data_IF_021419609753
#
_entry.id   IF_021419609753
#
_cell.length_a   1.000
_cell.length_b   1.000
_cell.length_c   1.000
_cell.angle_alpha   90.00
_cell.angle_beta   90.00
_cell.angle_gamma   90.00
#
_symmetry.space_group_name_H-M   'P 1'
#
loop_
_entity.id
_entity.type
_entity.pdbx_description
1 polymer ?
#
# COMPACT_ATOMS: atom_id res chain seq x y z
N UNK A 1 -30.49 -34.38 -26.94
CA UNK A 1 -31.14 -33.80 -27.53
C UNK A 1 -32.73 -34.52 -28.51
N UNK A 2 -32.86 -35.73 -28.62
CA UNK A 2 -33.70 -36.71 -29.22
C UNK A 2 -35.07 -36.51 -27.64
N UNK A 3 -35.01 -36.79 -26.69
CA UNK A 3 -35.80 -36.98 -25.51
C UNK A 3 -36.99 -35.20 -25.41
N UNK A 4 -36.44 -34.20 -26.26
CA UNK A 4 -37.07 -33.08 -25.99
C UNK A 4 -38.27 -33.32 -27.24
N UNK A 5 -37.53 -33.45 -28.12
CA UNK A 5 -38.57 -33.55 -29.15
C UNK A 5 -39.56 -34.29 -29.69
N UNK A 6 -39.51 -35.63 -28.41
CA UNK A 6 -40.71 -36.27 -28.42
C UNK A 6 -41.83 -35.99 -27.16
N UNK A 7 -40.97 -35.06 -26.35
CA UNK A 7 -41.69 -35.08 -25.42
C UNK A 7 -43.28 -34.13 -25.60
N UNK A 8 -44.16 -34.95 -25.51
CA UNK A 8 -45.78 -35.27 -25.48
C UNK A 8 -46.31 -33.54 -25.35
N UNK A 9 -45.85 -33.19 -24.87
CA UNK A 9 -46.62 -31.14 -24.08
C UNK A 9 -45.57 -30.29 -24.81
N UNK A 10 -44.97 -30.62 -25.97
CA UNK A 10 -44.28 -29.59 -27.19
C UNK A 10 -45.42 -29.49 -28.09
N UNK A 11 -46.34 -30.50 -28.00
CA UNK A 11 -47.40 -30.47 -29.10
C UNK A 11 -48.36 -30.04 -28.73
N UNK A 12 -48.70 -29.96 -27.46
CA UNK A 12 -50.28 -28.82 -26.94
C UNK A 12 -50.58 -27.48 -27.41
N UNK A 13 -50.87 -27.41 -28.12
CA UNK A 13 -51.75 -25.66 -28.67
C UNK A 13 -52.82 -25.22 -27.70
N UNK A 14 -53.09 -25.54 -26.97
CA UNK A 14 -54.33 -25.06 -25.70
C UNK A 14 -54.25 -25.47 -24.53
N UNK A 15 -54.61 -24.64 -23.52
CA UNK A 15 -54.76 -25.11 -22.45
C UNK A 15 -55.61 -26.09 -21.85
N UNK A 16 -56.90 -26.38 -22.78
CA UNK A 16 -58.20 -27.53 -22.34
C UNK A 16 -57.04 -29.10 -22.82
N UNK A 17 -55.80 -28.87 -24.34
CA UNK A 17 -55.67 -29.79 -24.05
C UNK A 17 -54.39 -30.27 -23.52
N UNK A 18 -53.75 -29.08 -22.46
CA UNK A 18 -52.76 -29.72 -21.59
C UNK A 18 -53.63 -29.70 -20.50
N UNK A 19 -55.05 -29.51 -19.73
CA UNK A 19 -55.28 -30.57 -18.75
C UNK A 19 -56.18 -31.49 -18.87
N UNK A 20 -56.45 -32.03 -20.49
CA UNK A 20 -57.03 -33.35 -21.18
C UNK A 20 -55.35 -34.38 -20.95
N UNK A 21 -54.56 -33.99 -21.39
CA UNK A 21 -53.32 -34.88 -21.61
C UNK A 21 -53.23 -35.59 -20.29
N UNK A 22 -52.38 -37.34 -20.81
CA UNK A 22 -52.23 -38.26 -19.68
C UNK A 22 -50.79 -37.92 -19.57
N UNK A 23 -50.76 -37.19 -18.04
CA UNK A 23 -49.40 -37.28 -17.26
C UNK A 23 -47.99 -38.14 -17.75
N UNK A 24 -47.06 -37.66 -18.14
CA UNK A 24 -45.62 -38.57 -18.39
C UNK A 24 -45.45 -39.40 -17.37
N UNK A 25 -45.93 -39.07 -16.21
CA UNK A 25 -45.87 -39.59 -14.76
C UNK A 25 -46.61 -39.28 -13.57
N UNK A 26 -47.28 -40.09 -12.79
CA UNK A 26 -48.42 -39.69 -11.61
C UNK A 26 -47.82 -40.28 -10.50
N UNK A 27 -48.31 -40.07 -9.41
CA UNK A 27 -47.71 -39.87 -8.15
C UNK A 27 -46.55 -40.66 -7.81
N UNK A 28 -46.86 -41.93 -7.13
CA UNK A 28 -44.88 -42.92 -6.80
C UNK A 28 -43.50 -42.21 -8.21
N UNK A 29 -44.56 -42.78 -9.30
CA UNK A 29 -43.22 -42.85 -10.15
C UNK A 29 -43.33 -41.17 -10.95
N UNK A 30 -43.72 -39.87 -10.59
CA UNK A 30 -43.51 -38.59 -10.74
C UNK A 30 -42.25 -38.47 -9.74
N UNK A 31 -42.89 -38.68 -8.18
CA UNK A 31 -42.12 -38.50 -7.49
C UNK A 31 -40.46 -38.68 -7.67
N UNK A 32 -40.47 -40.44 -7.83
CA UNK A 32 -38.98 -40.96 -8.31
C UNK A 32 -38.06 -40.25 -9.56
N UNK A 33 -38.78 -39.38 -10.37
CA UNK A 33 -38.21 -38.25 -11.30
C UNK A 33 -37.86 -37.59 -11.06
N UNK A 34 -38.51 -36.97 -10.28
CA UNK A 34 -37.69 -35.81 -9.87
C UNK A 34 -36.31 -35.62 -9.00
N UNK A 35 -35.25 -35.43 -9.65
CA UNK A 35 -34.06 -35.28 -9.12
C UNK A 35 -34.30 -35.14 -7.33
N UNK A 36 -33.58 -36.13 -6.46
CA UNK A 36 -33.41 -35.49 -4.91
C UNK A 36 -32.29 -34.71 -4.80
N UNK A 37 -31.64 -34.50 -5.47
CA UNK A 37 -30.04 -33.96 -5.56
C UNK A 37 -29.64 -32.75 -7.07
N UNK A 38 -29.56 -31.95 -6.11
CA UNK A 38 -29.08 -30.58 -7.16
C UNK A 38 -28.08 -31.31 -8.38
N UNK A 39 -27.19 -32.20 -7.71
CA UNK A 39 -26.37 -32.76 -8.52
C UNK A 39 -24.80 -32.26 -8.77
N UNK A 40 -25.06 -31.02 -7.92
CA UNK A 40 -23.41 -30.38 -7.35
C UNK A 40 -23.07 -30.76 -5.75
N UNK A 41 -21.77 -31.70 -6.19
CA UNK A 41 -21.18 -32.08 -4.96
C UNK A 41 -20.70 -30.86 -4.14
N UNK A 42 -20.26 -31.61 -3.00
CA UNK A 42 -20.04 -30.68 -1.81
C UNK A 42 -18.44 -30.45 -2.55
N UNK A 43 -17.85 -30.97 -2.58
CA UNK A 43 -16.24 -30.38 -3.13
C UNK A 43 -16.56 -29.14 -4.28
N UNK A 44 -17.78 -29.29 -5.20
CA UNK A 44 -17.66 -28.06 -5.74
C UNK A 44 -18.08 -26.90 -5.69
N UNK A 45 -19.69 -27.06 -4.46
CA UNK A 45 -19.76 -25.91 -4.05
C UNK A 45 -18.67 -25.34 -3.04
N UNK A 46 -17.69 -26.32 -2.13
CA UNK A 46 -16.30 -25.51 -1.89
C UNK A 46 -15.40 -24.70 -2.95
N UNK A 47 -15.43 -25.38 -3.97
CA UNK A 47 -14.57 -24.64 -4.54
C UNK A 47 -15.25 -23.53 -5.25
N UNK A 48 -16.27 -23.11 -5.20
CA UNK A 48 -17.20 -21.97 -5.80
C UNK A 48 -16.78 -21.14 -4.54
N UNK A 49 -16.98 -21.28 -3.80
CA UNK A 49 -16.96 -20.34 -2.55
C UNK A 49 -15.77 -19.73 -2.34
N UNK A 50 -14.44 -20.64 -2.30
CA UNK A 50 -13.36 -20.26 -2.30
C UNK A 50 -13.34 -19.72 -3.16
N UNK A 51 -13.72 -19.45 -4.72
CA UNK A 51 -13.54 -18.56 -6.11
C UNK A 51 -13.82 -17.47 -5.40
N UNK A 52 -15.33 -17.03 -5.07
CA UNK A 52 -15.93 -16.04 -4.74
C UNK A 52 -15.15 -15.06 -3.59
N UNK A 53 -15.17 -15.88 -2.59
CA UNK A 53 -13.97 -15.25 -1.48
C UNK A 53 -12.93 -14.45 -2.65
N UNK A 54 -11.64 -15.20 -3.29
CA UNK A 54 -10.95 -14.40 -3.92
C UNK A 54 -11.15 -13.66 -4.71
N UNK A 55 -12.10 -13.77 -5.41
CA UNK A 55 -12.70 -12.78 -6.35
C UNK A 55 -13.51 -11.11 -5.88
N UNK A 56 -13.98 -11.51 -4.48
CA UNK A 56 -14.41 -10.63 -3.70
C UNK A 56 -13.19 -9.94 -2.98
N UNK A 57 -11.94 -10.54 -2.63
CA UNK A 57 -11.02 -9.89 -2.08
C UNK A 57 -10.02 -9.13 -3.12
N UNK A 58 -9.92 -9.97 -4.72
CA UNK A 58 -8.98 -9.11 -5.30
C UNK A 58 -10.30 -7.80 -6.17
N UNK A 59 -11.35 -7.48 -5.68
CA UNK A 59 -12.39 -6.82 -6.13
C UNK A 59 -12.27 -5.57 -5.16
N UNK A 60 -12.08 -6.16 -3.66
CA UNK A 60 -11.72 -5.13 -2.45
C UNK A 60 -10.77 -4.08 -2.90
N UNK A 61 -9.59 -4.84 -3.56
CA UNK A 61 -8.06 -4.37 -3.45
C UNK A 61 -8.35 -3.42 -4.69
N UNK A 62 -9.09 -3.64 -5.69
CA UNK A 62 -9.28 -2.58 -6.99
C UNK A 62 -9.86 -1.57 -5.78
N UNK A 63 -10.90 -1.61 -5.59
CA UNK A 63 -11.61 -0.83 -5.04
C UNK A 63 -11.32 -0.15 -3.83
N UNK A 64 -10.19 -0.15 -2.31
CA UNK A 64 -9.45 0.34 -2.32
C UNK A 64 -8.40 1.03 -2.69
N UNK A 65 -7.81 0.61 -3.87
CA UNK A 65 -6.60 1.35 -4.67
C UNK A 65 -7.20 2.41 -5.07
N UNK A 66 -8.44 2.85 -5.83
CA UNK A 66 -9.54 3.88 -6.13
C UNK A 66 -10.24 4.22 -5.23
N UNK A 67 -10.07 4.20 -3.93
CA UNK A 67 -10.37 5.06 -3.00
C UNK A 67 -9.36 5.55 -2.13
N UNK A 68 -8.39 5.05 -1.96
CA UNK A 68 -7.04 5.33 -0.66
C UNK A 68 -6.31 5.61 -0.94
N UNK A 69 -5.72 5.04 -2.56
CA UNK A 69 -4.36 4.80 -3.09
C UNK A 69 -4.35 6.07 -4.20
N UNK A 70 -5.22 6.15 -4.90
CA UNK A 70 -5.04 7.28 -6.24
C UNK A 70 -5.10 8.62 -5.38
N UNK A 71 -4.51 9.77 -5.71
CA UNK A 71 -4.35 11.04 -5.31
C UNK A 71 -5.78 11.65 -5.89
N UNK A 72 -6.46 12.53 -4.87
CA UNK A 72 -7.92 12.87 -4.80
C UNK A 72 -7.48 14.40 -5.95
N UNK A 73 -8.84 14.75 -6.13
CA UNK A 73 -9.25 15.79 -7.33
C UNK A 73 -8.28 16.70 -6.94
N UNK A 74 -7.90 17.26 -6.17
CA UNK A 74 -7.20 18.97 -5.13
C UNK A 74 -5.43 18.85 -4.96
N UNK A 75 -4.75 17.40 -5.22
CA UNK A 75 -3.92 17.04 -4.90
C UNK A 75 -2.37 17.61 -6.39
N UNK A 76 -2.56 18.49 -6.47
CA UNK A 76 -1.41 19.28 -7.57
C UNK A 76 0.15 19.23 -6.28
N UNK A 77 1.03 18.86 -7.44
CA UNK A 77 1.99 18.32 -6.49
C UNK A 77 2.21 20.11 -5.68
N UNK A 78 2.60 19.70 -4.61
CA UNK A 78 3.03 21.06 -3.85
C UNK A 78 4.62 20.97 -4.05
N UNK A 79 4.91 21.87 -5.06
CA UNK A 79 5.94 22.79 -5.39
C UNK A 79 6.27 23.69 -4.19
N UNK A 80 6.22 23.92 -3.31
CA UNK A 80 6.23 25.08 -2.00
C UNK A 80 7.71 25.74 -2.64
N UNK A 81 7.53 26.74 -3.56
CA UNK A 81 8.23 27.81 -3.31
C UNK A 81 7.98 29.17 -4.47
N UNK A 82 6.37 29.07 -4.65
CA UNK A 82 6.12 30.87 -5.10
C UNK A 82 4.87 31.00 -4.14
N UNK A 83 4.88 32.41 -4.27
CA UNK A 83 4.05 33.15 -3.13
C UNK A 83 2.93 33.08 -3.97
N UNK A 84 1.54 32.41 -3.35
CA UNK A 84 0.25 32.09 -3.23
C UNK A 84 -0.18 34.65 -3.53
N UNK A 85 0.32 34.67 -4.68
CA UNK A 85 -1.12 35.72 -4.96
C UNK A 85 -2.27 34.98 -6.10
N UNK A 86 -3.23 34.63 -4.96
CA UNK A 86 -4.74 34.34 -5.03
C UNK A 86 -5.42 35.42 -5.65
N UNK A 87 -5.05 35.21 -7.12
CA UNK A 87 -6.15 36.24 -7.88
C UNK A 87 -7.15 35.04 -8.48
N UNK A 88 -8.28 35.00 -8.06
CA UNK A 88 -9.06 34.12 -8.43
C UNK A 88 -9.94 33.93 -9.39
N UNK A 89 -9.13 35.29 -10.27
CA UNK A 89 -9.68 35.75 -11.60
C UNK A 89 -8.83 35.19 -13.15
N UNK A 90 -7.31 34.86 -12.83
CA UNK A 90 -6.46 34.32 -13.29
C UNK A 90 -6.16 33.62 -14.57
N UNK A 91 -6.33 33.52 -15.65
CA UNK A 91 -6.19 32.55 -16.42
C UNK A 91 -5.17 31.05 -16.27
N UNK A 92 -4.54 31.56 -15.82
CA UNK A 92 -3.60 29.87 -14.74
C UNK A 92 -4.03 29.59 -13.95
N UNK A 93 -5.42 30.13 -12.81
CA UNK A 93 -5.66 29.84 -11.85
C UNK A 93 -6.48 28.97 -12.58
N UNK A 94 -7.76 28.76 -14.05
CA UNK A 94 -8.21 28.49 -14.29
C UNK A 94 -7.92 27.21 -15.16
N UNK A 95 -6.91 27.44 -15.38
CA UNK A 95 -6.04 26.57 -16.68
C UNK A 95 -5.41 25.47 -15.41
N UNK A 96 -5.13 25.85 -14.37
CA UNK A 96 -4.80 24.77 -13.20
C UNK A 96 -6.16 24.34 -12.71
N UNK A 97 -7.51 24.84 -12.31
CA UNK A 97 -8.46 23.86 -12.02
C UNK A 97 -9.12 22.84 -13.55
N UNK A 98 -8.91 22.95 -14.56
CA UNK A 98 -9.13 22.50 -15.99
C UNK A 98 -8.41 21.03 -15.77
N UNK A 99 -7.06 21.49 -15.81
CA UNK A 99 -6.03 20.53 -15.69
C UNK A 99 -6.03 19.64 -14.33
N UNK A 100 -6.76 19.79 -13.01
CA UNK A 100 -7.34 19.00 -11.94
C UNK A 100 -8.10 18.29 -12.38
N UNK A 101 -9.58 19.02 -12.64
CA UNK A 101 -10.54 17.92 -13.61
C UNK A 101 -10.36 17.29 -14.65
N UNK A 102 -9.68 17.64 -15.60
CA UNK A 102 -9.31 16.51 -16.49
C UNK A 102 -8.76 15.14 -16.01
N UNK A 103 -7.25 15.44 -15.28
CA UNK A 103 -6.93 14.53 -14.37
C UNK A 103 -7.57 13.25 -13.70
N UNK A 104 -8.63 14.18 -12.88
CA UNK A 104 -9.26 13.27 -12.00
C UNK A 104 -10.57 12.61 -12.94
N UNK A 105 -10.95 13.18 -13.74
CA UNK A 105 -12.16 12.33 -14.37
C UNK A 105 -11.42 11.34 -14.82
N UNK A 106 -9.93 11.55 -15.59
CA UNK A 106 -9.63 10.61 -16.66
C UNK A 106 -8.53 9.18 -15.48
N UNK A 107 -8.45 9.47 -13.92
CA UNK A 107 -8.56 8.50 -13.25
C UNK A 107 -9.08 7.80 -13.08
N UNK A 108 -10.43 8.10 -12.99
CA UNK A 108 -12.05 7.29 -12.74
C UNK A 108 -12.66 7.10 -13.90
N UNK A 109 -12.28 7.09 -15.14
CA UNK A 109 -12.24 6.69 -16.23
C UNK A 109 -11.44 5.26 -16.39
N UNK A 110 -10.06 5.52 -16.05
CA UNK A 110 -9.08 4.55 -15.87
C UNK A 110 -9.49 3.68 -14.86
N UNK A 111 -9.77 3.71 -13.67
CA UNK A 111 -10.27 2.74 -12.48
C UNK A 111 -11.59 1.92 -12.99
N UNK A 112 -12.60 2.58 -13.60
CA UNK A 112 -13.71 2.19 -13.78
C UNK A 112 -13.44 0.57 -14.90
N UNK A 113 -12.19 1.10 -15.87
CA UNK A 113 -12.00 0.24 -17.24
C UNK A 113 -11.15 -1.00 -16.48
N UNK A 114 -10.23 -0.64 -15.40
CA UNK A 114 -9.67 -1.49 -14.55
C UNK A 114 -10.62 -2.65 -14.03
N UNK A 115 -11.49 -2.24 -13.29
CA UNK A 115 -12.99 -2.82 -12.46
C UNK A 115 -13.65 -3.36 -13.75
N UNK A 116 -13.86 -3.06 -14.87
CA UNK A 116 -14.93 -3.93 -15.73
C UNK A 116 -13.92 -5.02 -16.26
N UNK A 117 -12.41 -4.77 -16.48
CA UNK A 117 -12.00 -5.84 -16.29
C UNK A 117 -11.79 -6.99 -15.66
N UNK A 118 -11.71 -6.85 -14.59
CA UNK A 118 -11.75 -7.65 -13.23
C UNK A 118 -13.18 -8.26 -13.43
N UNK A 119 -14.19 -7.42 -13.35
CA UNK A 119 -15.62 -8.27 -13.62
C UNK A 119 -15.92 -9.03 -14.47
N UNK A 120 -15.29 -9.12 -15.77
CA UNK A 120 -15.56 -10.03 -16.67
C UNK A 120 -14.89 -11.01 -16.49
N UNK A 121 -13.24 -11.16 -15.67
CA UNK A 121 -12.75 -12.27 -15.42
C UNK A 121 -13.61 -13.16 -14.54
N UNK A 122 -14.19 -12.18 -13.31
CA UNK A 122 -14.90 -12.98 -12.63
C UNK A 122 -16.03 -13.51 -12.74
N UNK A 123 -16.91 -12.95 -14.06
CA UNK A 123 -17.66 -13.90 -14.88
C UNK A 123 -17.35 -15.01 -15.34
N UNK A 124 -16.19 -15.26 -15.74
CA UNK A 124 -15.95 -15.88 -16.66
C UNK A 124 -15.34 -17.10 -15.95
N UNK A 125 -14.67 -16.89 -14.47
CA UNK A 125 -14.50 -17.50 -13.44
C UNK A 125 -15.44 -18.63 -12.89
N UNK A 126 -17.19 -17.88 -13.14
CA UNK A 126 -18.58 -18.32 -12.20
C UNK A 126 -18.90 -19.27 -13.53
N UNK A 127 -18.28 -19.33 -15.00
CA UNK A 127 -18.56 -19.99 -16.31
C UNK A 127 -19.12 -21.55 -16.09
N UNK A 128 -18.77 -22.68 -14.65
CA UNK A 128 -18.92 -23.84 -14.58
C UNK A 128 -17.83 -24.49 -15.26
N UNK A 129 -16.39 -24.06 -15.76
CA UNK A 129 -15.17 -24.91 -16.35
C UNK A 129 -14.30 -24.36 -15.38
N UNK A 130 -13.92 -25.34 -14.77
CA UNK A 130 -12.78 -25.55 -13.78
C UNK A 130 -11.37 -25.24 -13.92
N UNK A 131 -11.21 -25.73 -15.32
CA UNK A 131 -9.74 -24.74 -15.84
C UNK A 131 -9.76 -23.15 -16.51
N UNK A 132 -11.21 -22.73 -16.62
CA UNK A 132 -11.37 -21.14 -16.90
C UNK A 132 -11.30 -20.94 -15.14
N UNK A 133 -11.88 -21.34 -14.86
CA UNK A 133 -12.33 -20.28 -13.00
C UNK A 133 -10.64 -20.06 -12.74
N UNK A 134 -9.80 -21.30 -12.92
CA UNK A 134 -8.43 -21.31 -11.97
C UNK A 134 -7.57 -20.29 -13.01
N UNK A 135 -7.82 -20.20 -14.36
CA UNK A 135 -7.32 -19.06 -15.19
C UNK A 135 -7.88 -17.63 -14.78
N UNK A 136 -8.81 -17.87 -14.64
CA UNK A 136 -9.91 -16.29 -14.55
C UNK A 136 -9.41 -15.80 -12.58
N UNK A 137 -9.51 -17.08 -12.02
CA UNK A 137 -8.92 -16.50 -10.45
C UNK A 137 -8.03 -15.79 -10.47
N UNK A 138 -6.28 -16.88 -10.81
CA UNK A 138 -5.10 -16.33 -10.81
C UNK A 138 -4.76 -15.05 -12.37
N UNK A 139 -5.08 -15.02 -13.12
CA UNK A 139 -5.76 -13.70 -13.83
C UNK A 139 -6.29 -12.23 -12.95
N UNK A 140 -7.13 -12.15 -12.22
CA UNK A 140 -8.11 -11.30 -11.27
C UNK A 140 -7.02 -11.36 -9.89
N UNK A 141 -5.53 -11.78 -9.74
CA UNK A 141 -4.92 -12.12 -8.03
C UNK A 141 -4.25 -11.28 -9.53
N UNK A 142 -3.13 -11.38 -10.28
CA UNK A 142 -2.43 -11.02 -11.34
C UNK A 142 -2.92 -9.44 -11.21
N UNK A 143 -3.63 -9.07 -11.38
CA UNK A 143 -4.32 -7.64 -12.00
C UNK A 143 -4.44 -7.14 -10.41
N UNK A 144 -4.85 -7.36 -9.18
CA UNK A 144 -5.08 -6.75 -8.49
C UNK A 144 -3.20 -6.70 -7.26
N UNK A 145 -2.96 -7.84 -7.79
CA UNK A 145 -1.27 -8.00 -7.37
C UNK A 145 -0.15 -7.09 -7.96
N UNK A 146 -0.55 -6.31 -9.47
CA UNK A 146 0.30 -5.52 -10.19
C UNK A 146 -0.53 -4.19 -10.30
N UNK A 147 -1.73 -4.05 -9.57
CA UNK A 147 -2.33 -2.69 -8.99
C UNK A 147 -1.77 -2.54 -8.05
N UNK A 148 -1.55 -3.75 -6.83
CA UNK A 148 -0.99 -2.59 -5.09
C UNK A 148 0.60 -2.95 -5.45
N UNK A 149 1.20 -3.51 -6.06
CA UNK A 149 2.43 -3.64 -6.04
C UNK A 149 3.00 -2.13 -7.14
N UNK A 150 2.38 -1.76 -8.14
CA UNK A 150 2.38 -0.76 -9.29
C UNK A 150 3.31 0.28 -8.13
N UNK A 151 2.79 0.68 -6.94
CA UNK A 151 3.87 1.16 -6.20
C UNK A 151 4.69 1.17 -4.73
N UNK A 152 5.93 1.65 -5.34
CA UNK A 152 7.09 0.16 -4.21
C UNK A 152 8.05 1.22 -3.48
N UNK A 153 8.60 0.84 -3.19
CA UNK A 153 9.66 1.79 -2.25
C UNK A 153 10.63 1.22 -2.42
N UNK A 154 11.50 2.14 -3.26
CA UNK A 154 12.91 1.73 -3.72
C UNK A 154 13.75 1.21 -2.84
N UNK A 155 14.50 0.31 -2.49
CA UNK A 155 15.25 -0.61 -1.29
C UNK A 155 16.87 0.53 -1.19
N UNK A 156 16.59 0.86 -0.22
CA UNK A 156 17.61 1.99 0.13
C UNK A 156 18.93 1.01 0.92
N UNK A 157 20.19 1.22 0.33
CA UNK A 157 20.83 1.02 1.51
C UNK A 157 21.05 1.10 2.47
N UNK A 158 21.97 0.43 3.12
CA UNK A 158 22.52 0.62 4.39
C UNK A 158 22.46 2.10 5.00
N UNK A 159 22.23 2.45 6.00
CA UNK A 159 22.77 4.19 6.77
C UNK A 159 23.74 4.43 7.75
N UNK A 160 24.49 4.61 7.60
CA UNK A 160 25.32 4.79 8.70
C UNK A 160 25.58 6.08 9.60
N UNK A 161 24.93 6.40 10.63
CA UNK A 161 24.63 7.50 11.71
C UNK A 161 26.49 7.74 12.50
N UNK A 162 26.46 9.14 11.91
CA UNK A 162 27.75 9.50 13.01
C UNK A 162 27.32 10.29 13.83
N UNK A 163 26.26 10.80 13.97
CA UNK A 163 25.70 12.17 15.20
C UNK A 163 24.60 11.57 15.49
N UNK A 164 24.05 12.70 16.78
CA UNK A 164 23.04 12.47 17.38
C UNK A 164 21.69 12.47 16.38
N UNK A 165 21.84 12.63 15.48
CA UNK A 165 20.88 13.11 14.17
C UNK A 165 21.22 12.73 13.09
N UNK A 166 20.27 12.07 11.84
CA UNK A 166 20.84 12.21 9.84
C UNK A 166 19.60 11.68 9.39
N UNK A 167 19.83 11.75 8.37
CA UNK A 167 18.90 11.84 6.95
C UNK A 167 18.86 10.36 6.68
N UNK A 168 17.75 9.69 6.71
CA UNK A 168 17.58 8.40 5.47
C UNK A 168 16.54 8.59 4.53
N UNK A 169 16.98 9.39 3.14
CA UNK A 169 16.17 8.95 2.00
C UNK A 169 15.56 7.84 1.57
N UNK A 170 14.61 8.18 1.13
CA UNK A 170 13.63 6.67 1.00
C UNK A 170 12.72 7.35 -0.80
N UNK A 171 12.67 6.72 -1.61
CA UNK A 171 12.65 6.83 -2.79
C UNK A 171 11.60 6.01 -2.91
N UNK A 172 10.00 6.34 -3.80
CA UNK A 172 8.64 6.17 -4.26
C UNK A 172 8.81 5.80 -5.10
N UNK A 173 8.29 4.94 -6.06
CA UNK A 173 7.91 5.11 -7.52
C UNK A 173 6.71 4.48 -7.62
N UNK A 174 5.88 5.18 -8.51
CA UNK A 174 4.56 5.03 -9.32
C UNK A 174 4.87 4.53 -10.42
N UNK A 175 4.14 3.18 -10.66
CA UNK A 175 4.38 2.71 -12.04
C UNK A 175 2.79 2.67 -12.99
N UNK A 176 1.65 4.22 -12.21
CA UNK A 176 0.91 4.21 -12.58
C UNK A 176 0.33 5.37 -13.65
N UNK A 177 -0.45 5.29 -14.67
CA UNK A 177 -0.84 6.56 -15.21
C UNK A 177 -1.42 7.78 -14.47
N UNK A 178 -1.51 7.69 -13.16
CA UNK A 178 -2.12 8.60 -12.63
C UNK A 178 -1.47 8.97 -11.23
N UNK A 179 -1.51 9.64 -10.74
CA UNK A 179 -0.82 10.41 -9.02
C UNK A 179 -1.01 9.49 -8.16
N UNK A 180 -0.61 8.97 -7.13
CA UNK A 180 -1.05 8.37 -5.93
C UNK A 180 -0.62 9.05 -4.96
N UNK A 181 -1.14 8.90 -3.62
CA UNK A 181 -0.92 9.46 -2.15
C UNK A 181 -0.78 8.42 -1.05
N UNK A 182 0.40 8.07 -0.97
CA UNK A 182 0.58 7.15 0.31
C UNK A 182 1.36 7.75 1.75
N UNK A 183 1.16 6.96 2.49
CA UNK A 183 1.29 7.02 4.09
C UNK A 183 2.49 6.16 3.83
N UNK A 184 3.99 6.31 4.30
CA UNK A 184 5.02 5.55 4.30
C UNK A 184 5.00 4.97 6.05
N UNK A 185 4.90 4.31 6.61
CA UNK A 185 5.54 4.19 8.42
C UNK A 185 7.03 3.61 8.23
N UNK A 186 7.97 4.02 8.80
CA UNK A 186 9.07 3.44 9.55
C UNK A 186 8.88 3.51 10.67
N UNK A 187 8.88 1.72 11.18
CA UNK A 187 9.36 1.37 12.66
C UNK A 187 10.63 0.63 12.91
N UNK A 188 11.45 1.04 13.42
CA UNK A 188 12.51 0.20 14.28
C UNK A 188 12.61 -0.50 15.61
N UNK A 189 13.35 -1.53 15.32
CA UNK A 189 13.51 -2.90 16.29
C UNK A 189 14.11 -2.04 17.23
N UNK A 190 15.03 -0.89 17.75
CA UNK A 190 15.32 -0.63 18.97
C UNK A 190 14.75 0.42 19.64
N UNK A 191 15.45 0.77 21.01
CA UNK A 191 14.22 2.28 21.71
C UNK A 191 15.03 3.46 21.48
N UNK A 192 16.37 2.97 21.27
CA UNK A 192 17.60 4.01 21.41
C UNK A 192 18.01 4.37 19.81
N UNK A 193 17.60 3.79 18.83
CA UNK A 193 17.61 4.22 17.37
C UNK A 193 16.15 4.28 16.94
N UNK A 194 15.88 5.92 16.55
CA UNK A 194 14.13 5.80 16.21
C UNK A 194 14.70 6.53 15.04
N UNK A 195 13.61 6.60 14.17
CA UNK A 195 13.18 7.06 13.30
C UNK A 195 11.58 8.12 13.14
N UNK A 196 11.58 8.81 11.97
CA UNK A 196 10.37 9.45 12.15
C UNK A 196 9.33 8.43 11.53
N UNK A 197 8.10 8.39 12.43
CA UNK A 197 6.84 6.99 12.32
C UNK A 197 6.51 6.94 10.99
N UNK A 198 5.86 8.23 10.49
CA UNK A 198 5.23 8.83 9.20
C UNK A 198 5.40 9.75 8.60
N UNK A 199 5.14 9.38 7.04
CA UNK A 199 5.79 10.76 5.90
C UNK A 199 4.05 10.32 4.72
N UNK A 200 3.63 11.37 4.61
CA UNK A 200 2.49 11.37 3.61
C UNK A 200 3.60 12.17 2.03
N UNK A 201 3.17 11.18 1.21
CA UNK A 201 3.98 11.84 -0.14
C UNK A 201 2.98 12.10 -1.72
N UNK A 202 3.04 12.37 -2.36
CA UNK A 202 2.81 12.85 -3.48
C UNK A 202 3.67 11.96 -4.57
N UNK A 203 2.95 11.21 -5.38
CA UNK A 203 4.04 10.32 -6.17
C UNK A 203 3.23 10.62 -7.52
N UNK A 204 4.09 11.44 -8.50
CA UNK A 204 3.42 11.59 -9.47
C UNK A 204 3.39 10.22 -10.45
N UNK A 205 2.55 10.68 -11.50
CA UNK A 205 2.04 9.23 -12.60
C UNK A 205 3.56 9.09 -13.23
N UNK A 206 3.87 7.92 -13.48
CA UNK A 206 4.75 7.36 -13.82
C UNK A 206 6.22 7.49 -13.49
N UNK A 207 6.31 8.20 -11.90
CA UNK A 207 7.26 8.72 -11.36
C UNK A 207 8.09 7.95 -10.39
N UNK A 208 8.71 9.12 -9.34
CA UNK A 208 9.17 8.87 -8.27
C UNK A 208 9.46 9.92 -7.55
N UNK A 209 9.10 9.89 -6.19
CA UNK A 209 9.12 11.46 -5.03
C UNK A 209 10.23 10.86 -4.17
N UNK A 210 11.15 11.62 -3.38
CA UNK A 210 11.83 11.13 -2.07
C UNK A 210 11.93 11.76 -0.98
N UNK A 211 11.33 10.89 -0.39
CA UNK A 211 10.95 11.78 1.30
C UNK A 211 12.08 11.37 2.34
N UNK A 212 12.62 12.24 3.01
CA UNK A 212 13.33 11.91 3.99
C UNK A 212 12.76 11.75 5.53
N UNK A 213 13.26 10.47 5.89
CA UNK A 213 13.44 9.91 7.35
C UNK A 213 14.17 10.45 8.27
N UNK A 214 13.97 11.48 9.32
CA UNK A 214 14.88 11.93 10.62
C UNK A 214 14.97 10.42 11.15
N UNK A 215 16.87 9.95 11.11
CA UNK A 215 17.03 8.92 12.49
C UNK A 215 17.37 9.12 13.64
N UNK A 216 17.53 9.99 14.89
CA UNK A 216 17.61 9.91 16.02
C UNK A 216 18.07 8.67 16.80
N UNK A 217 19.39 9.08 17.37
CA UNK A 217 20.49 8.37 17.78
C UNK A 217 20.68 8.41 19.43
N UNK A 218 20.66 7.84 20.04
CA UNK A 218 21.13 7.96 21.91
C UNK A 218 22.53 7.15 22.22
N UNK A 219 22.86 6.04 21.07
CA UNK A 219 23.93 5.29 21.22
C UNK A 219 24.49 4.81 19.96
N UNK A 220 25.88 4.26 20.52
CA UNK A 220 26.53 3.70 19.47
C UNK A 220 25.90 1.99 19.45
N UNK A 221 25.26 1.47 18.20
CA UNK A 221 24.58 0.26 18.06
C UNK A 221 24.08 -0.23 16.28
N UNK A 222 23.24 -1.05 16.23
CA UNK A 222 22.47 -1.40 15.49
C UNK A 222 21.12 -1.68 15.22
N UNK A 223 20.68 -1.07 14.54
CA UNK A 223 19.05 -1.20 14.75
C UNK A 223 18.61 -1.59 12.96
N UNK A 224 17.53 -1.72 12.42
CA UNK A 224 16.86 -1.97 11.52
C UNK A 224 15.64 -1.08 11.22
N UNK A 225 14.88 -0.44 10.58
CA UNK A 225 13.91 0.28 9.99
C UNK A 225 13.13 -0.37 8.92
N UNK A 226 11.86 -1.10 9.97
CA UNK A 226 10.81 -1.57 8.54
C UNK A 226 10.26 -0.07 8.15
N UNK A 227 10.11 -0.30 6.80
CA UNK A 227 9.63 0.81 6.36
C UNK A 227 8.48 0.11 5.28
N UNK A 228 6.54 0.59 5.48
CA UNK A 228 5.62 0.05 5.05
C UNK A 228 4.84 1.09 4.36
N UNK A 229 4.15 0.42 3.13
CA UNK A 229 3.42 1.54 2.46
C UNK A 229 2.00 1.61 2.82
N UNK A 230 1.66 2.48 3.39
CA UNK A 230 0.23 2.72 4.11
C UNK A 230 -0.54 3.49 3.03
N UNK A 231 -2.38 3.04 2.95
CA UNK A 231 -3.22 3.86 2.26
C UNK A 231 -3.54 4.78 2.59
N UNK A 232 -4.22 5.80 2.51
CA UNK A 232 -4.84 7.08 3.29
C UNK A 232 -5.71 6.94 4.63
N UNK A 233 -5.97 5.62 4.36
CA UNK A 233 -7.14 4.69 5.70
C UNK A 233 -6.02 4.34 6.68
N UNK A 234 -4.55 3.72 6.52
CA UNK A 234 -3.84 3.25 7.49
C UNK A 234 -3.77 1.90 7.48
N UNK A 235 -3.91 1.47 6.39
CA UNK A 235 -3.91 0.02 5.73
C UNK A 235 -2.82 -0.15 5.36
N UNK A 236 -2.36 -0.99 5.56
CA UNK A 236 -0.74 -1.61 4.59
C UNK A 236 -1.20 -2.53 3.22
N UNK A 237 -0.60 -2.44 2.13
CA UNK A 237 -1.06 -2.27 1.04
C UNK A 237 0.49 -3.34 0.33
N UNK A 238 1.73 -2.98 0.76
CA UNK A 238 2.85 -2.89 0.41
C UNK A 238 3.77 -4.23 1.55
N UNK A 239 4.39 -4.99 0.92
CA UNK A 239 5.80 -5.53 1.58
C UNK A 239 6.54 -4.42 2.48
N UNK A 240 6.89 -4.73 3.64
CA UNK A 240 7.95 -4.47 4.42
C UNK A 240 9.43 -4.86 3.75
N UNK A 241 9.65 -3.15 3.44
CA UNK A 241 11.38 -3.18 2.98
C UNK A 241 11.83 -3.10 4.65
N UNK A 242 12.82 -3.29 4.30
CA UNK A 242 14.23 -3.44 5.54
C UNK A 242 15.36 -2.35 5.41
N UNK A 243 15.93 -1.75 5.99
CA UNK A 243 17.09 -0.56 6.12
C UNK A 243 17.86 -0.83 7.32
N UNK A 244 18.81 -1.50 7.34
CA UNK A 244 19.95 -1.36 8.25
C UNK A 244 20.56 0.06 8.62
N UNK A 245 20.34 -0.11 10.16
CA UNK A 245 21.10 1.09 10.95
C UNK A 245 22.13 0.72 11.36
N UNK A 246 23.55 1.55 11.17
CA UNK A 246 24.77 1.36 11.68
C UNK A 246 24.72 2.89 12.73
N UNK A 247 24.98 3.09 13.98
CA UNK A 247 25.31 4.23 14.35
C UNK A 247 26.71 4.28 15.18
N UNK A 248 27.24 4.73 14.42
CA UNK A 248 28.21 5.17 15.45
C UNK A 248 28.87 6.00 16.19
N UNK A 249 27.81 6.79 16.93
CA UNK A 249 27.80 8.10 17.60
C UNK A 249 29.24 8.01 18.25
N UNK A 250 30.06 9.01 17.28
CA UNK A 250 31.16 9.53 18.69
C UNK A 250 30.70 10.96 18.97
N UNK A 251 30.84 10.45 20.53
CA UNK A 251 30.12 11.72 21.09
C UNK A 251 31.63 12.10 21.37
N UNK A 252 31.49 13.43 20.50
CA UNK A 252 32.73 14.62 20.10
C UNK A 252 32.58 15.59 21.44
N UNK A 253 33.38 15.15 21.96
CA UNK A 253 33.69 15.26 23.54
C UNK A 253 33.99 16.72 23.60
N UNK A 254 33.24 17.36 23.85
CA UNK A 254 32.39 18.97 24.38
C UNK A 254 32.89 18.70 25.99
N UNK A 255 32.15 17.85 26.42
CA UNK A 255 33.23 17.75 28.06
C UNK A 255 34.94 17.40 27.94
N UNK A 256 35.34 16.61 26.60
CA UNK A 256 36.16 16.12 26.57
C UNK A 256 37.28 17.70 26.98
N UNK A 257 36.79 18.26 25.75
CA UNK A 257 37.76 19.88 25.66
C UNK A 257 37.30 20.36 26.99
N UNK A 258 35.90 20.68 27.43
CA UNK A 258 35.84 21.20 28.92
C UNK A 258 37.19 20.59 30.05
N UNK A 259 37.26 19.43 30.03
CA UNK A 259 38.14 18.59 30.68
C UNK A 259 39.38 19.12 30.58
N UNK A 260 39.72 19.55 29.86
CA UNK A 260 41.40 19.44 28.84
C UNK A 260 41.71 20.94 29.24
N UNK A 261 40.56 22.17 29.41
CA UNK A 261 40.62 23.40 29.42
C UNK A 261 41.04 23.89 31.22
N UNK A 262 39.96 22.90 32.23
CA UNK A 262 40.58 22.75 33.34
C UNK A 262 41.56 22.33 33.45
N UNK A 263 42.19 21.13 33.61
CA UNK A 263 43.67 20.50 33.50
C UNK A 263 44.34 21.51 33.32
N UNK A 264 44.40 22.77 32.46
CA UNK A 264 45.40 23.22 32.02
C UNK A 264 45.27 24.66 32.63
N UNK A 265 44.20 24.91 32.79
CA UNK A 265 43.89 26.32 34.61
C UNK A 265 44.30 25.94 35.93
N UNK A 266 44.16 24.41 35.90
CA UNK A 266 44.81 23.90 36.99
C UNK A 266 46.32 23.96 37.42
N UNK A 267 46.76 23.55 35.90
CA UNK A 267 48.38 23.40 35.91
C UNK A 267 49.05 25.31 36.20
N UNK A 268 48.33 25.90 35.36
CA UNK A 268 48.52 27.04 35.51
C UNK A 268 48.72 27.93 36.85
N UNK A 269 47.72 27.28 37.63
CA UNK A 269 47.67 27.97 39.10
C UNK A 269 48.32 26.88 39.81
N UNK A 270 48.69 25.78 39.46
CA UNK A 270 49.59 24.74 40.26
C UNK A 270 50.93 25.59 40.64
N UNK A 271 51.54 25.83 39.48
CA UNK A 271 52.42 26.21 38.74
C UNK A 271 52.75 27.78 39.33
N UNK A 272 51.78 28.55 39.19
CA UNK A 272 51.70 30.24 39.71
C UNK A 272 51.74 29.49 41.74
N UNK A 273 51.05 28.91 41.78
CA UNK A 273 51.18 28.75 43.66
C UNK A 273 52.68 27.97 43.85
N UNK A 274 53.28 27.74 43.15
CA UNK A 274 55.00 26.73 43.46
C UNK A 274 55.78 28.30 43.37
N UNK A 275 55.77 29.39 42.70
CA UNK A 275 56.32 30.56 42.46
C UNK A 275 55.87 31.58 43.35
N UNK A 276 54.74 31.41 43.96
CA UNK A 276 54.15 32.33 44.85
C UNK A 276 54.20 31.91 46.31
N UNK A 277 55.26 30.76 46.71
CA UNK A 277 55.19 29.82 47.85
C UNK A 277 56.27 30.86 48.65
N UNK A 278 56.35 31.94 49.24
CA UNK A 278 57.16 32.40 50.59
C UNK A 278 57.64 31.26 51.09
N UNK A 279 59.11 30.99 50.79
CA UNK A 279 59.88 29.90 51.78
C UNK A 279 59.92 30.47 53.12
N UNK A 280 59.53 29.90 53.97
CA UNK A 280 59.90 30.29 55.45
C UNK A 280 61.19 30.76 55.85
N UNK A 281 61.62 31.35 56.43
CA UNK A 281 63.19 32.00 56.56
C UNK A 281 63.41 31.07 58.13
N UNK A 282 63.92 30.10 58.07
CA UNK A 282 64.55 29.21 59.48
C UNK A 282 65.73 28.64 58.58
N UNK A 283 66.76 29.52 58.82
CA UNK A 283 68.22 29.00 58.75
C UNK A 283 69.28 30.38 59.29
#
# INVERSE_FOLDING_TARGET
MGAIEQASWLSLTSLDALSAAEPYASGDDAASMVPSDSGISQQKMKALDDTLSTLRGTRADASRFAASILAPENSAPANSNAPSASDEGSPQALAQQDANTNTSQGSAKWMSSVIAVHDRLALHALSGSASVRELMVAGAQSLAAKLLGGVTITPTERVTVVSETASMPVTISNSHPYPVRVRISSLTDSMEIVTTRFSDVDVPAHGSTQTTFTIRVSTSGSATAHLTLLDRAGGQFSAPQSTPIISTLQISDMSGFVFIAIAIALGLLGLWRQFHRKKDPDE
#
